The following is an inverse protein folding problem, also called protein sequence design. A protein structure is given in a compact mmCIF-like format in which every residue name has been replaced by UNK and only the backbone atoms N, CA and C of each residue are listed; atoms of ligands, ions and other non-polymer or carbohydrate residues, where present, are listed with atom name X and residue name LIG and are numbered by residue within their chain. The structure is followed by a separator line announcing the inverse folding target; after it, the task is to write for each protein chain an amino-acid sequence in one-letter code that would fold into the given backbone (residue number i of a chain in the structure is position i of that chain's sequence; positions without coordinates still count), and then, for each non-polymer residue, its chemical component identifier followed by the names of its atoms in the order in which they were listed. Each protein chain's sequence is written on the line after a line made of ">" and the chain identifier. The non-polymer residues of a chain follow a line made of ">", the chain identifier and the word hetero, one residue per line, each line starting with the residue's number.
data_IF_442004016324
#
_entry.id   IF_442004016324
#
_cell.length_a   1.000
_cell.length_b   1.000
_cell.length_c   1.000
_cell.angle_alpha   90.00
_cell.angle_beta   90.00
_cell.angle_gamma   90.00
#
_symmetry.space_group_name_H-M   'P 1'
#
loop_
_entity.id
_entity.type
_entity.pdbx_description
1 polymer ?
#
# COMPACT_ATOMS: atom_id res chain seq x y z
N UNK A 1 -24.59 -1.37 33.15
CA UNK A 1 -24.96 -1.48 31.52
C UNK A 1 -23.95 -0.51 30.78
N UNK A 2 -24.09 0.88 31.64
CA UNK A 2 -23.35 2.24 30.44
C UNK A 2 -22.16 1.85 30.27
N UNK A 3 -21.50 0.92 30.83
CA UNK A 3 -19.95 1.32 30.10
C UNK A 3 -19.46 0.15 29.18
N UNK A 4 -20.26 -1.19 29.21
CA UNK A 4 -20.49 -1.94 27.96
C UNK A 4 -21.19 -1.21 26.77
N UNK A 5 -21.90 -0.29 26.58
CA UNK A 5 -22.56 0.40 25.58
C UNK A 5 -21.48 1.50 25.14
N UNK A 6 -20.88 2.38 26.36
CA UNK A 6 -19.77 3.33 26.12
C UNK A 6 -18.53 2.58 24.98
N UNK A 7 -18.23 1.28 25.44
CA UNK A 7 -17.27 1.10 24.66
C UNK A 7 -17.11 0.49 23.49
N UNK A 8 -18.79 -0.34 23.67
CA UNK A 8 -19.15 -0.40 22.07
C UNK A 8 -19.22 0.38 20.86
N UNK A 9 -19.66 1.70 21.07
CA UNK A 9 -19.82 3.15 20.43
C UNK A 9 -18.52 3.43 20.22
N UNK A 10 -17.26 3.29 20.94
CA UNK A 10 -15.99 3.85 20.67
C UNK A 10 -15.37 2.51 19.34
N UNK A 11 -15.73 1.63 19.42
CA UNK A 11 -15.11 0.22 18.31
C UNK A 11 -15.82 1.05 17.30
N UNK A 12 -17.23 0.62 17.23
CA UNK A 12 -17.78 1.43 15.72
C UNK A 12 -16.94 2.70 15.25
N UNK A 13 -16.51 3.83 15.98
CA UNK A 13 -16.29 4.46 15.71
C UNK A 13 -14.62 4.88 15.13
N UNK A 14 -14.06 3.93 15.74
CA UNK A 14 -12.72 3.18 15.45
C UNK A 14 -12.75 2.78 14.15
N UNK A 15 -12.86 1.38 14.16
CA UNK A 15 -13.44 1.02 12.90
C UNK A 15 -13.81 1.76 11.89
N UNK A 16 -15.04 2.53 11.87
CA UNK A 16 -15.38 3.21 10.69
C UNK A 16 -14.13 4.25 10.12
N UNK A 17 -13.39 4.92 11.17
CA UNK A 17 -12.15 5.72 11.27
C UNK A 17 -10.94 4.83 10.19
N UNK A 18 -11.09 3.43 10.67
CA UNK A 18 -9.89 3.04 9.73
C UNK A 18 -10.60 2.01 8.61
N UNK A 19 -11.86 2.52 8.46
CA UNK A 19 -12.27 1.95 6.90
C UNK A 19 -11.97 3.05 5.61
N UNK A 20 -11.75 4.59 6.64
CA UNK A 20 -11.64 5.37 5.83
C UNK A 20 -9.93 5.83 5.65
N UNK A 21 -9.02 5.07 6.43
CA UNK A 21 -7.89 4.86 6.77
C UNK A 21 -7.38 4.16 5.33
N UNK A 22 -8.04 3.07 5.24
CA UNK A 22 -7.79 1.39 4.32
C UNK A 22 -8.15 2.11 2.93
N UNK A 23 -9.29 3.12 2.60
CA UNK A 23 -10.11 4.09 1.30
C UNK A 23 -8.36 4.90 1.00
N UNK A 24 -8.23 5.99 1.38
CA UNK A 24 -7.06 6.67 1.70
C UNK A 24 -5.67 5.75 1.06
N UNK A 25 -5.14 4.77 1.77
CA UNK A 25 -4.22 3.45 1.21
C UNK A 25 -4.05 3.31 0.00
N UNK A 26 -5.95 2.63 -0.17
CA UNK A 26 -5.71 2.34 -1.72
C UNK A 26 -5.39 3.32 -2.88
N UNK A 27 -6.03 4.81 -2.54
CA UNK A 27 -5.54 5.62 -3.48
C UNK A 27 -4.32 6.15 -3.85
N UNK A 28 -3.45 6.00 -2.35
CA UNK A 28 -2.18 6.32 -2.36
C UNK A 28 -1.11 4.92 -3.48
N UNK A 29 -1.91 3.95 -3.32
CA UNK A 29 -1.12 2.30 -3.67
C UNK A 29 -1.17 2.96 -5.34
N UNK A 30 -2.72 3.16 -5.66
CA UNK A 30 -2.65 3.72 -7.26
C UNK A 30 -2.00 4.80 -7.48
N UNK A 31 -1.51 5.66 -7.29
CA UNK A 31 -0.88 7.15 -6.90
C UNK A 31 0.49 6.14 -7.54
N UNK A 32 1.08 5.44 -6.97
CA UNK A 32 1.82 5.05 -6.83
C UNK A 32 2.36 4.13 -8.22
N UNK A 33 1.43 3.25 -8.77
CA UNK A 33 0.83 2.24 -9.52
C UNK A 33 1.14 3.17 -11.17
N UNK A 34 0.42 4.52 -11.46
CA UNK A 34 0.37 5.23 -12.30
C UNK A 34 1.86 5.66 -12.43
N UNK A 35 2.08 6.25 -11.59
CA UNK A 35 3.73 6.98 -11.79
C UNK A 35 4.94 5.65 -11.78
N UNK A 36 4.59 4.38 -11.55
CA UNK A 36 5.64 2.93 -11.75
C UNK A 36 5.88 2.83 -13.53
N UNK A 37 4.10 2.81 -13.75
CA UNK A 37 3.84 2.98 -15.35
C UNK A 37 4.84 3.84 -16.07
N UNK A 38 4.91 5.29 -15.45
CA UNK A 38 5.53 5.99 -16.49
C UNK A 38 7.07 5.61 -16.51
N UNK A 39 7.75 5.30 -14.93
CA UNK A 39 8.86 5.26 -15.19
C UNK A 39 9.49 3.81 -16.56
N UNK A 40 8.43 3.04 -16.64
CA UNK A 40 8.44 1.71 -17.65
C UNK A 40 8.41 2.64 -19.00
N UNK A 41 7.24 3.14 -19.19
CA UNK A 41 7.46 4.02 -20.56
C UNK A 41 8.68 4.94 -20.47
N UNK A 42 9.14 5.47 -19.61
CA UNK A 42 10.29 6.41 -20.04
C UNK A 42 11.67 5.40 -20.60
N UNK A 43 11.92 4.81 -19.15
CA UNK A 43 13.17 3.53 -19.47
C UNK A 43 12.65 2.78 -20.71
N UNK A 44 11.65 2.10 -21.28
CA UNK A 44 11.79 2.31 -22.58
C UNK A 44 12.50 2.93 -24.07
N UNK A 45 12.06 4.13 -23.67
CA UNK A 45 12.25 4.81 -24.32
C UNK A 45 13.70 5.91 -24.86
N UNK A 46 13.97 5.68 -22.67
CA UNK A 46 15.75 5.83 -22.59
C UNK A 46 16.48 4.94 -22.89
N UNK A 47 15.73 3.71 -23.19
CA UNK A 47 16.62 2.71 -23.89
C UNK A 47 17.17 2.70 -25.24
N UNK A 48 15.95 3.05 -26.05
CA UNK A 48 15.98 3.21 -27.02
C UNK A 48 17.16 4.67 -27.61
N UNK A 49 17.32 6.03 -26.77
CA UNK A 49 17.66 6.82 -26.77
C UNK A 49 19.40 6.30 -26.66
N UNK A 50 19.91 5.49 -25.49
CA UNK A 50 20.86 4.66 -25.15
C UNK A 50 21.40 4.18 -26.62
N UNK A 51 20.53 3.89 -27.23
CA UNK A 51 20.68 2.27 -28.22
C UNK A 51 21.52 3.29 -29.27
N UNK A 52 20.83 4.44 -30.06
CA UNK A 52 21.10 5.52 -30.83
C UNK A 52 22.50 6.55 -30.39
N UNK A 53 22.72 6.72 -29.20
CA UNK A 53 23.98 7.08 -28.59
C UNK A 53 25.10 6.30 -28.88
N UNK A 54 25.18 4.75 -29.35
CA UNK A 54 25.89 3.93 -29.46
C UNK A 54 26.79 3.52 -27.92
N UNK A 55 28.45 3.42 -28.13
CA UNK A 55 29.01 2.99 -26.77
C UNK A 55 29.05 3.91 -26.11
N UNK A 56 28.74 5.37 -25.99
CA UNK A 56 28.80 6.35 -25.31
C UNK A 56 27.95 6.30 -24.30
N UNK A 57 26.95 5.61 -24.50
CA UNK A 57 25.54 5.23 -23.49
C UNK A 57 25.36 4.25 -22.89
N UNK A 58 25.77 3.65 -23.34
CA UNK A 58 25.97 2.36 -22.67
C UNK A 58 25.62 1.69 -21.45
N UNK A 59 26.26 2.03 -20.50
CA UNK A 59 25.71 2.38 -19.16
C UNK A 59 24.75 2.87 -18.56
N UNK A 60 24.30 3.80 -19.27
CA UNK A 60 22.92 4.77 -19.30
C UNK A 60 21.62 3.47 -20.05
N UNK A 61 21.87 2.47 -20.79
CA UNK A 61 21.16 1.84 -21.63
C UNK A 61 20.78 1.03 -20.50
N UNK A 62 22.32 0.57 -19.65
CA UNK A 62 22.03 -1.46 -18.67
C UNK A 62 20.99 -0.63 -17.61
N UNK A 63 21.28 0.99 -16.92
CA UNK A 63 20.71 1.27 -16.04
C UNK A 63 19.10 1.64 -16.22
N UNK A 64 19.13 2.44 -17.67
CA UNK A 64 17.40 1.84 -17.96
C UNK A 64 17.04 0.85 -18.38
N UNK A 65 17.29 -0.14 -18.44
CA UNK A 65 16.54 -1.36 -18.38
C UNK A 65 16.68 -1.82 -17.19
N UNK A 66 17.48 -1.81 -16.16
CA UNK A 66 17.46 -2.11 -14.58
C UNK A 66 16.21 -1.36 -13.96
N UNK A 67 16.09 0.14 -14.44
CA UNK A 67 14.30 0.84 -14.10
C UNK A 67 12.98 0.15 -14.41
N UNK A 68 13.51 0.02 -15.56
CA UNK A 68 12.37 -1.06 -15.94
C UNK A 68 12.06 -2.16 -15.24
N UNK A 69 12.54 -3.05 -15.10
CA UNK A 69 12.75 -4.48 -14.57
C UNK A 69 12.13 -3.61 -12.62
N UNK A 70 12.62 -2.47 -12.32
CA UNK A 70 12.07 -2.03 -11.23
C UNK A 70 10.67 -1.59 -11.22
N UNK A 71 10.20 -0.97 -12.20
CA UNK A 71 9.28 -0.09 -12.19
C UNK A 71 8.02 -1.33 -12.42
N UNK A 72 8.49 -2.80 -13.05
CA UNK A 72 7.19 -4.00 -13.29
C UNK A 72 7.37 -4.43 -11.63
N UNK A 73 8.45 -4.57 -10.81
CA UNK A 73 8.72 -4.99 -9.70
C UNK A 73 7.72 -4.24 -8.66
N UNK A 74 7.73 -2.99 -9.00
CA UNK A 74 7.09 -2.00 -7.99
C UNK A 74 5.61 -2.37 -8.03
N UNK A 75 5.28 -2.45 -9.55
CA UNK A 75 3.48 -2.75 -10.08
C UNK A 75 3.16 -4.23 -9.03
N UNK A 76 4.14 -5.25 -9.14
CA UNK A 76 3.19 -6.39 -9.27
C UNK A 76 3.79 -6.17 -7.03
N UNK A 77 4.59 -5.48 -6.56
CA UNK A 77 4.56 -5.47 -5.10
C UNK A 77 2.85 -4.79 -5.01
N UNK A 78 2.74 -3.61 -5.41
CA UNK A 78 1.72 -2.65 -5.34
C UNK A 78 0.28 -3.53 -5.41
N UNK A 79 0.25 -4.66 -6.46
CA UNK A 79 -0.54 -5.10 -6.86
C UNK A 79 -0.82 -6.27 -5.47
N UNK A 80 -0.21 -6.66 -5.03
CA UNK A 80 -0.14 -7.56 -3.67
C UNK A 80 -0.66 -6.52 -2.48
N UNK A 81 -0.07 -5.59 -2.51
CA UNK A 81 -0.77 -4.39 -1.19
C UNK A 81 -2.74 -4.11 -1.91
N UNK A 82 -2.66 -3.91 -2.52
CA UNK A 82 -4.18 -3.86 -3.01
C UNK A 82 -5.03 -4.89 -2.88
N UNK A 83 -4.47 -5.66 -3.24
CA UNK A 83 -5.32 -7.30 -2.45
C UNK A 83 -5.06 -7.67 -1.21
N UNK A 84 -4.61 -7.07 -0.41
CA UNK A 84 -4.37 -7.25 1.36
C UNK A 84 -5.06 -5.81 1.49
N UNK A 85 -5.43 -4.93 0.89
CA UNK A 85 -6.02 -3.36 1.11
C UNK A 85 -7.96 -4.79 1.35
N UNK A 86 -7.70 -4.72 -0.14
CA UNK A 86 -9.28 -5.71 -0.28
C UNK A 86 -10.14 -6.24 0.66
N UNK A 87 -8.82 -7.44 1.24
CA UNK A 87 -8.79 -7.93 2.69
C UNK A 87 -9.16 -7.51 3.71
N UNK A 88 -8.58 -6.39 3.88
CA UNK A 88 -8.83 -4.88 5.40
C UNK A 88 -10.28 -4.57 5.13
N UNK A 89 -10.69 -4.04 3.93
CA UNK A 89 -11.50 -3.17 3.87
C UNK A 89 -13.18 -4.49 3.86
N UNK A 90 -13.02 -5.59 3.48
CA UNK A 90 -13.81 -6.52 3.63
C UNK A 90 -14.00 -6.80 5.18
N UNK A 91 -12.83 -7.20 6.00
CA UNK A 91 -12.74 -7.67 7.20
C UNK A 91 -13.39 -6.72 8.31
N UNK A 92 -13.06 -5.03 7.70
CA UNK A 92 -13.62 -3.97 8.51
C UNK A 92 -14.94 -3.99 8.56
N UNK A 93 -15.53 -3.91 7.35
CA UNK A 93 -16.68 -3.63 7.19
C UNK A 93 -17.76 -5.12 7.57
N UNK A 94 -17.16 -6.26 7.76
CA UNK A 94 -17.77 -7.48 8.98
C UNK A 94 -17.27 -6.60 10.24
N UNK A 95 -16.57 -6.45 10.92
CA UNK A 95 -16.60 -6.05 12.11
C UNK A 95 -17.49 -4.86 12.18
N UNK A 96 -17.97 -3.70 11.40
CA UNK A 96 -18.73 -2.94 11.39
C UNK A 96 -19.94 -3.39 11.56
N UNK A 97 -20.59 -4.46 10.89
CA UNK A 97 -22.02 -4.80 10.41
C UNK A 97 -21.83 -6.17 12.28
N UNK A 98 -21.14 -6.55 12.22
CA UNK A 98 -20.73 -7.63 13.92
C UNK A 98 -20.92 -6.40 15.14
N UNK A 99 -20.31 -5.44 15.13
CA UNK A 99 -20.24 -4.54 16.05
C UNK A 99 -22.33 -4.21 15.98
N UNK A 100 -22.78 -3.90 14.68
CA UNK A 100 -24.32 -3.31 15.24
C UNK A 100 -25.14 -4.96 15.36
N UNK A 101 -24.82 -5.74 14.56
CA UNK A 101 -26.11 -6.91 14.78
C UNK A 101 -25.52 -7.84 17.06
N UNK A 102 -24.64 -7.73 16.81
CA UNK A 102 -24.38 -8.44 18.15
C UNK A 102 -24.94 -6.95 19.43
N UNK A 103 -24.57 -5.88 19.16
CA UNK A 103 -25.42 -4.63 20.05
C UNK A 103 -26.78 -5.25 20.25
N UNK A 104 -27.83 -5.20 19.18
CA UNK A 104 -28.87 -5.49 19.66
C UNK A 104 -29.54 -7.29 19.48
N UNK A 105 -28.95 -7.79 19.69
CA UNK A 105 -29.03 -9.32 19.59
C UNK A 105 -28.47 -9.52 21.60
N UNK A 106 -27.59 -8.65 22.37
CA UNK A 106 -27.51 -8.46 23.32
C UNK A 106 -28.65 -8.05 24.12
N UNK A 107 -29.02 -6.96 23.53
CA UNK A 107 -30.48 -6.19 23.58
C UNK A 107 -31.47 -7.61 24.06
N UNK A 108 -31.90 -8.24 22.49
CA UNK A 108 -32.45 -9.21 22.83
C UNK A 108 -32.64 -10.54 24.08
N UNK A 109 -31.57 -10.64 23.73
CA UNK A 109 -31.07 -11.77 24.99
C UNK A 109 -31.75 -10.92 27.00
N UNK A 110 -31.13 -9.81 26.93
CA UNK A 110 -31.23 -9.22 28.04
C UNK A 110 -33.11 -9.20 28.35
N UNK A 111 -33.83 -8.90 27.09
CA UNK A 111 -35.05 -8.87 27.29
C UNK A 111 -35.91 -9.79 27.61
N UNK A 112 -35.18 -11.27 27.21
CA UNK A 112 -35.69 -12.68 27.12
C UNK A 112 -35.40 -13.13 27.73
N UNK A 113 -36.29 -14.75 28.30
CA UNK A 113 -35.67 -15.59 28.77
C UNK A 113 -35.11 -16.74 28.38
N UNK A 114 -34.96 -16.63 27.34
CA UNK A 114 -34.53 -17.96 26.17
C UNK A 114 -32.91 -18.23 26.38
N UNK A 115 -33.02 -19.75 26.39
CA UNK A 115 -31.36 -19.81 26.94
C UNK A 115 -30.53 -20.21 26.20
N UNK A 116 -31.29 -20.24 24.27
CA UNK A 116 -31.00 -21.01 23.14
C UNK A 116 -30.31 -19.54 22.62
N UNK A 117 -30.84 -18.59 23.48
CA UNK A 117 -30.34 -16.86 22.52
C UNK A 117 -28.91 -16.68 22.98
N UNK A 118 -28.63 -17.08 24.12
CA UNK A 118 -27.45 -16.84 24.68
C UNK A 118 -26.44 -17.91 24.35
N UNK A 119 -26.84 -18.80 23.84
CA UNK A 119 -25.76 -19.58 23.05
C UNK A 119 -25.55 -19.16 21.53
N UNK A 120 -26.48 -18.36 21.00
CA UNK A 120 -26.37 -17.77 19.82
C UNK A 120 -25.50 -16.64 20.19
N UNK A 121 -25.65 -15.96 21.02
CA UNK A 121 -24.76 -14.86 21.15
C UNK A 121 -23.43 -15.30 21.53
N UNK A 122 -23.49 -16.29 22.24
CA UNK A 122 -21.92 -16.56 22.40
C UNK A 122 -20.89 -17.18 21.29
N UNK A 123 -22.23 -17.74 20.56
CA UNK A 123 -21.65 -17.99 18.85
C UNK A 123 -21.33 -17.14 17.63
N UNK A 124 -21.99 -16.17 18.00
CA UNK A 124 -21.54 -15.32 17.14
C UNK A 124 -20.46 -14.18 17.99
N UNK A 125 -20.27 -14.29 19.13
CA UNK A 125 -18.93 -13.43 19.83
C UNK A 125 -18.00 -14.30 19.49
N UNK A 126 -17.47 -15.41 19.45
CA UNK A 126 -16.80 -16.26 19.08
C UNK A 126 -16.32 -15.84 17.35
N UNK A 127 -17.09 -15.72 16.70
CA UNK A 127 -17.31 -15.24 15.02
C UNK A 127 -16.47 -13.61 14.82
N UNK A 128 -17.04 -12.99 15.97
CA UNK A 128 -16.59 -11.30 16.13
C UNK A 128 -15.17 -11.27 16.33
N UNK A 129 -14.91 -12.30 17.16
CA UNK A 129 -13.06 -12.41 17.76
C UNK A 129 -12.67 -12.86 16.60
N UNK A 130 -12.75 -13.48 15.69
CA UNK A 130 -12.11 -14.27 14.80
C UNK A 130 -11.83 -13.34 13.53
N UNK A 131 -12.66 -12.48 13.08
CA UNK A 131 -13.08 -11.31 12.08
C UNK A 131 -11.99 -10.04 12.49
N UNK A 132 -11.89 -10.25 14.09
CA UNK A 132 -10.97 -9.18 14.76
C UNK A 132 -9.31 -9.76 14.34
N UNK A 133 -9.25 -10.96 15.13
CA UNK A 133 -7.91 -11.59 14.65
C UNK A 133 -7.60 -11.51 13.24
N UNK A 134 -8.52 -11.78 11.86
CA UNK A 134 -7.97 -11.52 10.64
C UNK A 134 -7.80 -10.64 10.32
N UNK A 135 -8.37 -9.47 10.98
CA UNK A 135 -8.12 -7.75 10.36
C UNK A 135 -6.75 -7.69 10.95
N UNK A 136 -6.19 -7.72 12.54
CA UNK A 136 -5.01 -7.81 12.80
C UNK A 136 -3.61 -8.74 12.51
N UNK A 137 -4.00 -9.77 11.61
CA UNK A 137 -3.25 -10.43 10.85
C UNK A 137 -2.88 -10.02 9.45
N UNK A 138 -4.11 -9.28 8.87
CA UNK A 138 -3.83 -8.29 7.41
C UNK A 138 -2.90 -7.25 7.81
N UNK A 139 -3.50 -6.59 8.75
CA UNK A 139 -2.87 -5.04 8.98
C UNK A 139 -0.91 -5.12 9.36
N UNK A 140 -0.85 -7.16 9.79
CA UNK A 140 0.77 -6.92 9.84
C UNK A 140 1.65 -7.09 8.69
N UNK A 141 0.41 -8.21 7.81
CA UNK A 141 1.25 -7.91 6.94
C UNK A 141 1.17 -7.29 5.58
N UNK A 142 0.40 -6.53 5.77
CA UNK A 142 -0.02 -4.83 4.88
C UNK A 142 0.97 -4.41 5.32
N UNK A 143 1.57 -4.19 6.61
CA UNK A 143 2.91 -3.46 6.95
C UNK A 143 4.21 -3.82 6.37
N UNK A 144 4.31 -5.02 6.39
CA UNK A 144 5.72 -6.13 5.70
C UNK A 144 5.70 -5.45 4.82
N UNK A 145 4.73 -5.73 3.72
CA UNK A 145 4.10 -5.50 1.89
C UNK A 145 5.05 -4.00 2.13
N UNK A 146 4.31 -3.47 2.49
CA UNK A 146 4.93 -1.94 2.45
C UNK A 146 6.09 -1.35 3.00
N UNK A 147 6.41 -1.78 4.24
CA UNK A 147 8.53 -2.00 4.19
C UNK A 147 9.16 -2.82 2.95
N UNK A 148 8.92 -3.53 2.54
CA UNK A 148 9.12 -4.55 1.31
C UNK A 148 9.54 -3.40 0.08
N UNK A 149 8.11 -2.65 0.07
CA UNK A 149 7.79 -1.92 -1.14
C UNK A 149 9.31 -0.46 -1.18
N UNK A 150 9.63 -0.18 0.41
CA UNK A 150 10.31 0.51 0.52
C UNK A 150 11.54 0.53 0.20
N UNK A 151 12.05 -1.01 0.74
CA UNK A 151 13.63 -0.86 -0.01
C UNK A 151 13.71 -1.24 -0.90
N UNK A 152 12.91 -2.07 -2.25
CA UNK A 152 12.67 -1.67 -3.50
C UNK A 152 13.34 -0.35 -3.86
N UNK A 153 12.02 0.66 -3.33
CA UNK A 153 12.10 2.33 -4.02
C UNK A 153 13.57 3.00 -3.57
N UNK A 154 14.08 2.34 -2.57
CA UNK A 154 15.55 2.95 -2.15
C UNK A 154 15.97 2.59 -3.00
N UNK A 155 15.94 0.55 -3.14
CA UNK A 155 17.58 0.92 -4.72
C UNK A 155 16.75 1.16 -6.00
N UNK A 156 15.77 1.61 -6.46
CA UNK A 156 15.37 2.64 -7.24
C UNK A 156 16.44 3.89 -7.88
N UNK A 157 15.92 4.65 -6.22
CA UNK A 157 16.59 5.52 -5.94
C UNK A 157 18.06 5.70 -6.05
N UNK A 158 18.83 4.45 -5.84
CA UNK A 158 20.21 4.18 -6.37
C UNK A 158 20.81 3.84 -7.57
N UNK A 159 19.66 3.40 -8.63
CA UNK A 159 19.50 2.86 -9.82
C UNK A 159 19.22 4.17 -10.37
N UNK A 160 18.28 5.48 -10.12
CA UNK A 160 18.15 7.24 -10.69
C UNK A 160 19.33 7.68 -10.87
N UNK A 161 19.92 7.25 -9.32
CA UNK A 161 21.43 8.17 -9.57
C UNK A 161 22.41 7.75 -9.62
N UNK A 162 22.63 6.32 -10.31
CA UNK A 162 23.77 6.01 -10.84
C UNK A 162 23.21 6.67 -12.37
N UNK A 163 21.87 6.62 -13.10
CA UNK A 163 21.74 7.08 -14.58
C UNK A 163 21.97 8.37 -14.75
N UNK A 164 22.20 8.96 -13.79
CA UNK A 164 22.54 10.37 -13.66
C UNK A 164 23.71 10.83 -14.01
N UNK A 165 24.69 10.16 -13.27
CA UNK A 165 26.17 9.81 -13.56
C UNK A 165 26.52 9.46 -15.11
N UNK A 166 25.75 8.45 -15.34
CA UNK A 166 26.14 7.99 -16.62
C UNK A 166 25.77 8.19 -17.93
N UNK A 167 24.84 9.21 -17.47
CA UNK A 167 23.90 10.54 -18.62
C UNK A 167 25.45 11.61 -19.01
N UNK A 168 25.63 11.87 -18.02
CA UNK A 168 26.92 12.52 -18.00
C UNK A 168 27.96 12.17 -19.02
N UNK A 169 28.30 10.63 -19.00
CA UNK A 169 29.31 10.23 -20.02
C UNK A 169 29.10 10.26 -21.46
N UNK A 170 27.80 10.20 -21.36
CA UNK A 170 27.15 10.31 -22.83
C UNK A 170 27.45 11.06 -24.43
N UNK A 171 28.76 12.02 -23.62
CA UNK A 171 28.93 12.80 -25.00
C UNK A 171 28.06 13.66 -25.50
N UNK A 172 27.91 13.50 -26.47
CA UNK A 172 27.11 14.35 -28.02
C UNK A 172 25.68 13.71 -27.65
N UNK A 173 25.58 12.89 -26.51
CA UNK A 173 23.96 12.90 -26.15
C UNK A 173 24.22 13.29 -24.36
N UNK A 174 24.42 13.53 -24.13
CA UNK A 174 24.95 14.08 -22.62
C UNK A 174 24.07 14.73 -22.45
N UNK A 175 23.27 15.68 -22.74
CA UNK A 175 22.23 16.79 -22.61
C UNK A 175 20.89 16.17 -22.59
N UNK A 176 20.57 15.59 -23.30
CA UNK A 176 18.86 14.39 -23.44
C UNK A 176 19.02 13.48 -22.45
N UNK A 177 20.19 12.58 -22.06
CA UNK A 177 20.60 11.88 -21.18
C UNK A 177 20.49 12.43 -19.77
N UNK A 178 21.12 13.54 -19.44
CA UNK A 178 20.79 14.11 -18.79
C UNK A 178 19.03 14.90 -18.14
N UNK A 179 18.55 15.12 -18.88
CA UNK A 179 16.61 15.08 -18.73
C UNK A 179 16.50 13.65 -18.18
N UNK A 180 16.33 12.76 -19.44
CA UNK A 180 15.84 11.63 -18.80
C UNK A 180 16.35 11.08 -17.51
N UNK A 181 17.64 11.17 -16.81
CA UNK A 181 17.73 10.23 -15.78
C UNK A 181 17.14 11.74 -14.67
N UNK A 182 17.35 12.81 -14.87
CA UNK A 182 16.57 14.05 -13.98
C UNK A 182 15.49 13.73 -14.26
N UNK A 183 14.36 13.09 -15.08
CA UNK A 183 13.14 12.85 -15.10
C UNK A 183 12.81 11.54 -13.82
N UNK A 184 13.67 10.39 -14.07
CA UNK A 184 13.52 9.09 -13.38
C UNK A 184 13.98 9.31 -12.14
N UNK A 185 14.63 10.50 -11.62
CA UNK A 185 15.22 10.67 -10.25
C UNK A 185 13.77 11.41 -9.55
N UNK A 186 13.34 12.17 -10.55
CA UNK A 186 12.12 13.40 -9.61
C UNK A 186 11.18 12.23 -9.79
N UNK A 187 11.10 10.84 -10.33
CA UNK A 187 9.86 10.21 -10.18
C UNK A 187 9.89 9.26 -9.11
N UNK A 188 11.13 8.39 -9.09
CA UNK A 188 11.54 7.85 -7.67
C UNK A 188 11.40 8.48 -6.47
N UNK A 189 11.54 9.73 -6.54
CA UNK A 189 11.44 10.88 -5.14
C UNK A 189 9.95 10.74 -5.11
N UNK A 190 9.53 10.90 -6.02
CA UNK A 190 7.53 11.45 -5.83
C UNK A 190 6.85 9.93 -4.94
N UNK A 191 7.20 8.84 -5.55
CA UNK A 191 7.21 7.64 -5.10
C UNK A 191 7.25 7.11 -3.88
N UNK A 192 8.46 7.76 -3.37
CA UNK A 192 9.21 7.49 -1.80
C UNK A 192 8.72 8.64 -1.00
N UNK A 193 8.03 9.15 -1.69
CA UNK A 193 7.31 10.68 -0.55
C UNK A 193 6.00 10.10 -0.62
N UNK A 194 5.04 8.88 -1.55
CA UNK A 194 3.80 8.67 -1.52
C UNK A 194 3.94 7.93 -0.08
N UNK A 195 4.89 6.66 -0.70
CA UNK A 195 5.41 5.33 0.96
C UNK A 195 5.10 6.27 1.85
N UNK A 196 6.00 7.34 2.19
CA UNK A 196 6.85 7.43 3.11
C UNK A 196 5.21 7.98 4.15
N UNK A 197 4.26 8.93 3.04
CA UNK A 197 3.00 9.34 3.63
C UNK A 197 2.13 7.57 4.14
N UNK A 198 2.09 6.93 3.22
CA UNK A 198 1.39 5.57 3.74
C UNK A 198 2.31 4.93 4.96
N UNK A 199 3.56 4.93 5.24
CA UNK A 199 4.41 4.32 6.56
C UNK A 199 3.97 5.00 7.70
N UNK A 200 3.15 6.72 7.97
CA UNK A 200 2.89 7.28 8.95
C UNK A 200 1.62 7.35 8.75
N UNK A 201 0.76 6.67 8.13
CA UNK A 201 -0.81 6.43 8.76
C UNK A 201 -0.64 5.59 9.98
N UNK A 202 -1.54 6.16 10.81
CA UNK A 202 -2.42 5.44 12.06
C UNK A 202 -2.71 3.92 12.29
N UNK A 203 -3.33 3.85 10.41
CA UNK A 203 -3.92 2.05 10.24
C UNK A 203 -2.71 1.08 10.72
N UNK A 204 -0.94 1.96 10.56
CA UNK A 204 -0.41 0.83 11.00
C UNK A 204 0.26 0.75 11.82
N UNK A 205 0.16 2.01 12.65
CA UNK A 205 0.75 2.95 14.27
C UNK A 205 0.29 1.98 15.20
N UNK A 206 -1.16 1.27 15.12
CA UNK A 206 -2.15 0.95 16.00
C UNK A 206 -2.53 2.03 17.04
N UNK A 207 -2.45 3.63 16.74
CA UNK A 207 -3.01 4.38 17.20
C UNK A 207 -4.57 4.78 17.10
#
# INVERSE_FOLDING_TARGET
>A
MTTALATTNTKASQAGVDLLRIVRINEEIKSVVAVAFKINIMALNAIFLAKRAGTAARGFGVLSNELRVFSQDLRDCMASLTGLIHGCVTEVSLVLQDIRHTRLLRQAVALSSVPRMAAVLAEREMENDRHTQRLVSLRKQLKRALEDAFQMVELGGVLAKSAKIEAAYGQSFALPLAQVSGEFDSIVEEIRTSLESLRRSAFFTGN
#
